data_IF_061815468661
#
_entry.id   IF_061815468661
#
_cell.length_a   1.000
_cell.length_b   1.000
_cell.length_c   1.000
_cell.angle_alpha   90.00
_cell.angle_beta   90.00
_cell.angle_gamma   90.00
#
_symmetry.space_group_name_H-M   'P 1'
#
loop_
_entity.id
_entity.type
_entity.pdbx_description
1 polymer ?
#
# COMPACT_ATOMS: atom_id res chain seq x y z
N UNK A 1 2.97 -13.24 -12.69
CA UNK A 1 3.08 -13.38 -11.90
C UNK A 1 3.37 -12.35 -11.56
N UNK A 2 2.59 -11.87 -11.46
CA UNK A 2 3.04 -11.46 -11.22
C UNK A 2 2.97 -11.15 -9.79
N UNK A 3 2.83 -10.94 -9.10
CA UNK A 3 2.28 -10.88 -7.88
C UNK A 3 2.96 -9.24 -7.95
N UNK A 4 2.63 -7.74 -6.50
CA UNK A 4 3.59 -7.51 -6.97
C UNK A 4 4.44 -7.85 -5.00
N UNK A 5 6.06 -7.55 -5.65
CA UNK A 5 6.53 -7.65 -4.01
C UNK A 5 6.50 -6.46 -2.99
N UNK A 6 6.84 -6.79 -2.27
CA UNK A 6 6.77 -5.78 -1.01
C UNK A 6 6.81 -4.42 -1.42
N UNK A 7 8.05 -4.34 -1.81
CA UNK A 7 8.36 -2.99 -2.28
C UNK A 7 7.46 -2.51 -3.48
N UNK A 8 6.95 -3.23 -4.46
CA UNK A 8 5.86 -2.89 -4.93
C UNK A 8 4.52 -2.42 -4.58
N UNK A 9 4.29 -2.96 -3.37
CA UNK A 9 3.15 -3.08 -2.73
C UNK A 9 3.27 -2.00 -2.02
N UNK A 10 4.28 -1.36 -1.49
CA UNK A 10 3.95 -0.27 -0.85
C UNK A 10 4.13 1.25 -1.53
N UNK A 11 4.73 1.17 -2.58
CA UNK A 11 4.87 2.04 -3.47
C UNK A 11 3.07 2.34 -4.45
N UNK A 12 2.30 1.08 -4.58
CA UNK A 12 1.25 1.44 -5.06
C UNK A 12 0.60 2.00 -3.85
N UNK A 13 0.48 1.67 -2.68
CA UNK A 13 -0.04 1.95 -2.13
C UNK A 13 0.30 3.30 -1.65
N UNK A 14 1.32 4.14 -1.68
CA UNK A 14 1.34 5.72 -1.53
C UNK A 14 0.96 6.51 -2.79
N UNK A 15 0.71 5.71 -4.24
CA UNK A 15 0.59 6.01 -5.47
C UNK A 15 -1.13 6.33 -5.39
N UNK A 16 -1.48 5.65 -4.54
CA UNK A 16 -2.78 5.41 -4.74
C UNK A 16 -3.37 6.58 -3.45
N UNK A 17 -2.58 6.80 -2.56
CA UNK A 17 -3.04 7.71 -1.80
C UNK A 17 -2.80 9.34 -2.62
N UNK A 18 -1.80 9.21 -3.29
CA UNK A 18 -1.64 10.21 -3.97
C UNK A 18 -2.49 10.44 -5.37
N UNK A 19 -2.84 9.66 -5.28
CA UNK A 19 -3.91 10.05 -6.46
C UNK A 19 -5.31 9.77 -6.30
N UNK A 20 -5.54 10.08 -4.62
CA UNK A 20 -6.46 9.99 -4.33
C UNK A 20 -7.47 8.74 -4.76
N UNK A 21 -7.10 7.54 -5.19
CA UNK A 21 -8.34 6.32 -5.70
C UNK A 21 -9.08 5.95 -4.59
N UNK A 22 -9.99 5.38 -5.16
CA UNK A 22 -11.01 4.64 -4.13
C UNK A 22 -10.53 4.12 -2.94
N UNK A 23 -11.58 4.98 -1.77
CA UNK A 23 -11.26 4.39 -0.52
C UNK A 23 -10.78 2.86 -0.23
N UNK A 24 -12.08 2.06 -0.90
CA UNK A 24 -11.63 0.58 -1.32
C UNK A 24 -10.66 -0.11 -1.86
N UNK A 25 -10.21 0.82 -2.65
CA UNK A 25 -8.81 0.13 -3.03
C UNK A 25 -7.57 -0.01 -1.91
N UNK A 26 -7.43 1.64 -1.49
CA UNK A 26 -6.81 1.83 -0.78
C UNK A 26 -6.76 0.71 0.57
N UNK A 27 -7.69 0.45 0.84
CA UNK A 27 -8.12 -0.63 2.54
C UNK A 27 -7.71 -1.74 1.75
N UNK A 28 -7.95 -2.36 0.84
CA UNK A 28 -7.13 -3.42 0.32
C UNK A 28 -5.86 -3.41 0.26
N UNK A 29 -4.89 -2.60 -0.49
CA UNK A 29 -3.83 -2.37 0.04
C UNK A 29 -3.13 -2.62 1.22
N UNK A 30 -3.80 -1.76 1.84
CA UNK A 30 -3.63 -1.70 3.97
C UNK A 30 -3.71 -2.78 4.36
N UNK A 31 -4.56 -3.52 4.21
CA UNK A 31 -5.05 -4.96 4.49
C UNK A 31 -3.82 -5.80 3.88
N UNK A 32 -3.23 -5.65 2.66
CA UNK A 32 -2.38 -6.76 2.05
C UNK A 32 -0.97 -6.45 3.17
N UNK A 33 -0.97 -5.32 2.88
CA UNK A 33 0.27 -5.16 3.81
C UNK A 33 0.28 -5.54 5.07
N UNK A 34 -0.87 -5.35 5.66
CA UNK A 34 -0.80 -5.45 7.26
C UNK A 34 -0.66 -7.07 7.39
N UNK A 35 -1.13 -7.83 6.25
CA UNK A 35 -0.80 -9.64 6.21
C UNK A 35 0.37 -9.74 6.27
N UNK A 36 0.96 -8.59 4.96
CA UNK A 36 2.65 -9.01 5.33
C UNK A 36 3.38 -8.42 6.07
N UNK A 37 2.58 -7.95 7.09
CA UNK A 37 3.39 -6.90 7.86
C UNK A 37 4.82 -5.74 7.53
N UNK A 38 4.20 -5.30 6.25
CA UNK A 38 4.71 -4.25 5.70
C UNK A 38 4.10 -3.13 6.39
N UNK A 39 4.70 -2.37 7.54
CA UNK A 39 4.55 -0.40 7.34
C UNK A 39 5.36 0.08 6.26
N UNK A 40 4.13 0.92 6.11
CA UNK A 40 5.01 2.20 5.22
C UNK A 40 5.08 3.15 6.11
N UNK A 41 6.34 3.22 5.95
CA UNK A 41 7.32 4.07 6.86
C UNK A 41 6.38 5.22 6.47
N UNK A 42 6.06 5.46 7.27
CA UNK A 42 5.21 7.21 7.04
C UNK A 42 6.33 8.22 7.82
N UNK A 43 6.30 9.44 7.35
CA UNK A 43 6.91 10.31 8.27
C UNK A 43 6.10 10.62 9.22
N UNK A 44 6.32 10.31 10.88
CA UNK A 44 5.64 10.68 11.71
C UNK A 44 6.26 11.77 12.40
N UNK A 45 5.95 12.55 11.98
CA UNK A 45 6.13 13.13 13.25
C UNK A 45 6.24 13.95 13.26
#
# INVERSE_FOLDING_TARGET
MKLLNDESLIETYYKALELELEEEFIKLLEKEMERRQLEPCLPVR
#
